data_IF_303520687698
#
_entry.id   IF_303520687698
#
_cell.length_a   1.000
_cell.length_b   1.000
_cell.length_c   1.000
_cell.angle_alpha   90.00
_cell.angle_beta   90.00
_cell.angle_gamma   90.00
#
_symmetry.space_group_name_H-M   'P 1'
#
loop_
_entity.id
_entity.type
_entity.pdbx_description
1 polymer ?
#
# COMPACT_ATOMS: atom_id res chain seq x y z
N UNK A 1 19.77 -7.66 -3.66
CA UNK A 1 20.25 -6.58 -2.92
C UNK A 1 19.37 -6.44 -1.71
N UNK A 2 19.75 -5.57 -0.55
CA UNK A 2 19.27 -5.02 0.42
C UNK A 2 18.09 -4.65 0.52
N UNK A 3 16.80 -5.60 1.13
CA UNK A 3 15.48 -5.36 1.48
C UNK A 3 15.82 -4.36 2.57
N UNK A 4 15.94 -2.86 2.23
CA UNK A 4 16.07 -2.01 3.20
C UNK A 4 14.51 -2.38 3.77
N UNK A 5 14.29 -2.68 5.17
CA UNK A 5 12.74 -2.06 6.06
C UNK A 5 12.52 -1.24 5.52
N UNK A 6 11.69 -0.89 4.66
CA UNK A 6 10.99 0.61 4.48
C UNK A 6 10.68 0.88 5.42
N UNK A 7 11.49 1.94 6.11
CA UNK A 7 10.37 2.79 7.52
C UNK A 7 9.76 3.65 6.66
N UNK A 8 8.42 3.64 6.42
CA UNK A 8 7.77 4.70 6.17
C UNK A 8 7.54 4.91 7.60
N UNK A 9 7.52 6.48 7.94
CA UNK A 9 6.58 7.11 9.59
C UNK A 9 5.48 6.80 10.08
N UNK A 10 5.05 6.65 10.76
CA UNK A 10 3.89 6.51 11.48
C UNK A 10 2.92 7.61 10.62
N UNK A 11 2.52 7.11 9.70
CA UNK A 11 1.72 8.61 9.43
C UNK A 11 -0.26 8.10 9.06
N UNK A 12 -0.94 8.88 10.17
CA UNK A 12 -2.00 8.69 10.30
C UNK A 12 -2.69 8.97 9.12
N UNK A 13 -2.45 8.67 7.80
CA UNK A 13 -3.36 9.18 6.71
C UNK A 13 -3.35 10.52 5.95
N UNK A 14 -2.31 11.18 6.58
CA UNK A 14 -2.17 12.33 6.36
C UNK A 14 -3.36 13.42 6.67
N UNK A 15 -3.51 14.99 6.59
CA UNK A 15 -4.37 15.83 7.10
C UNK A 15 -5.72 15.48 6.25
N UNK A 16 -5.44 15.03 4.81
CA UNK A 16 -7.05 14.36 4.52
C UNK A 16 -7.47 13.03 4.13
N UNK A 17 -7.76 13.14 4.98
CA UNK A 17 -8.74 11.43 4.68
C UNK A 17 -9.79 11.19 3.61
N UNK A 18 -9.11 11.43 2.42
CA UNK A 18 -9.69 11.06 1.26
C UNK A 18 -9.60 9.49 0.81
N UNK A 19 -10.30 9.47 0.06
CA UNK A 19 -10.86 7.99 -0.42
C UNK A 19 -10.02 7.86 -1.69
N UNK A 20 -9.30 6.58 -1.67
CA UNK A 20 -8.33 6.33 -2.68
C UNK A 20 -6.26 7.02 -2.01
N UNK A 21 -6.63 7.23 -0.46
CA UNK A 21 -5.39 7.71 0.32
C UNK A 21 -4.52 6.46 0.56
N UNK A 22 -3.48 6.19 0.31
CA UNK A 22 -3.07 4.79 0.48
C UNK A 22 -1.68 4.65 1.47
N UNK A 23 -2.30 5.28 2.56
CA UNK A 23 -1.99 5.02 3.68
C UNK A 23 -2.88 4.82 4.99
N UNK A 24 -3.85 4.59 3.83
CA UNK A 24 -5.51 4.38 5.18
C UNK A 24 -6.35 3.25 4.47
N UNK A 25 -7.05 2.32 5.34
CA UNK A 25 -8.14 1.50 4.89
C UNK A 25 -9.55 1.80 3.78
N UNK A 26 -10.13 1.06 3.17
CA UNK A 26 -10.91 1.09 2.75
C UNK A 26 -11.80 1.52 3.92
N UNK A 27 -12.89 2.19 3.83
CA UNK A 27 -13.96 2.72 5.40
C UNK A 27 -14.57 1.23 5.72
N UNK A 28 -14.69 1.12 6.81
CA UNK A 28 -15.48 0.38 7.52
C UNK A 28 -17.20 0.67 7.92
N UNK A 29 -17.59 0.23 7.87
CA UNK A 29 -19.68 0.14 8.27
C UNK A 29 -19.78 1.60 8.55
N UNK A 30 -19.09 2.64 9.85
CA UNK A 30 -19.18 3.22 10.31
C UNK A 30 -18.69 4.95 9.56
N UNK A 31 -17.53 4.15 8.24
CA UNK A 31 -17.54 4.93 7.60
C UNK A 31 -16.15 5.90 7.70
N UNK A 32 -15.48 5.45 8.51
CA UNK A 32 -14.24 5.62 9.16
C UNK A 32 -13.23 4.90 8.86
N UNK A 33 -12.27 5.48 8.55
CA UNK A 33 -10.75 4.47 8.01
C UNK A 33 -9.66 4.62 9.01
N UNK A 34 -8.59 3.90 8.70
CA UNK A 34 -7.92 3.64 9.71
C UNK A 34 -6.55 3.51 8.81
N UNK A 35 -5.07 4.04 9.62
CA UNK A 35 -3.94 3.90 9.04
C UNK A 35 -3.58 2.77 8.39
N UNK A 36 -3.18 2.46 7.02
CA UNK A 36 -2.90 0.63 7.03
C UNK A 36 -1.82 1.48 5.80
N UNK A 37 -0.56 0.76 6.38
CA UNK A 37 0.97 1.44 5.15
C UNK A 37 1.56 0.16 4.34
N UNK A 38 0.23 -0.97 5.07
CA UNK A 38 0.70 -2.28 3.95
C UNK A 38 0.73 -2.41 2.69
N UNK A 39 -0.13 -2.00 1.89
CA UNK A 39 -0.08 -1.21 0.41
C UNK A 39 1.45 -0.65 -0.13
N UNK A 40 1.81 0.48 0.83
CA UNK A 40 2.76 1.34 0.63
C UNK A 40 4.07 0.28 0.80
N UNK A 41 4.00 -0.14 1.89
CA UNK A 41 5.38 -0.94 2.11
C UNK A 41 5.23 -2.06 1.26
N UNK A 42 4.46 -3.00 0.39
CA UNK A 42 4.57 -4.24 -0.14
C UNK A 42 4.60 -3.47 -1.72
N UNK A 43 4.38 -2.24 -1.87
CA UNK A 43 4.01 -1.50 -3.39
C UNK A 43 6.24 -1.10 -3.59
N UNK A 44 6.16 -0.09 -2.30
CA UNK A 44 7.74 0.41 -2.30
C UNK A 44 8.67 -0.72 -2.33
N UNK A 45 8.57 -1.90 -1.50
CA UNK A 45 9.29 -2.99 -1.75
C UNK A 45 9.41 -3.88 -3.04
N UNK A 46 8.37 -3.37 -3.81
CA UNK A 46 9.16 -3.72 -5.27
C UNK A 46 9.57 -2.92 -6.06
N UNK A 47 9.26 -1.94 -6.03
CA UNK A 47 10.35 -0.51 -6.65
C UNK A 47 11.61 -0.67 -6.25
N UNK A 48 12.03 -0.72 -4.75
CA UNK A 48 12.98 -0.55 -4.57
C UNK A 48 13.80 -1.99 -4.87
N UNK A 49 13.36 -3.38 -4.69
CA UNK A 49 14.02 -4.12 -5.28
C UNK A 49 14.80 -4.17 -6.95
N UNK A 50 14.15 -2.99 -7.38
CA UNK A 50 13.99 -2.90 -9.11
C UNK A 50 14.82 -1.69 -9.57
N UNK A 51 15.24 -0.75 -8.94
CA UNK A 51 15.76 -0.01 -8.54
C UNK A 51 16.86 0.44 -8.18
N UNK A 52 17.37 -0.56 -8.18
CA UNK A 52 19.04 -0.84 -7.46
C UNK A 52 19.52 -0.43 -6.71
N UNK A 53 18.83 0.06 -5.89
CA UNK A 53 19.23 1.49 -4.68
C UNK A 53 19.27 2.85 -5.81
N UNK A 54 19.31 3.47 -6.62
CA UNK A 54 19.58 4.77 -7.31
C UNK A 54 18.39 5.08 -7.07
N UNK A 55 18.02 6.82 -7.12
CA UNK A 55 16.93 7.64 -6.76
C UNK A 55 16.52 7.42 -8.57
N UNK A 56 15.14 7.98 -8.75
CA UNK A 56 14.78 8.18 -10.03
C UNK A 56 14.91 9.88 -10.18
N UNK A 57 14.76 10.55 -11.39
CA UNK A 57 15.16 11.60 -11.45
C UNK A 57 13.92 12.49 -10.81
N UNK A 58 13.00 11.98 -11.42
CA UNK A 58 11.74 12.72 -10.98
C UNK A 58 10.35 12.10 -11.18
N UNK A 59 9.84 11.70 -9.78
CA UNK A 59 8.78 10.85 -9.23
C UNK A 59 7.26 11.53 -10.49
N UNK A 60 6.07 11.22 -10.69
CA UNK A 60 5.70 12.21 -11.16
C UNK A 60 3.96 11.41 -10.74
N UNK A 61 3.21 11.83 -10.01
CA UNK A 61 2.00 11.44 -9.37
C UNK A 61 0.82 12.24 -10.43
N UNK A 62 0.52 11.70 -11.64
CA UNK A 62 -1.09 12.35 -11.87
C UNK A 62 -2.06 12.78 -11.61
N UNK A 63 -2.29 11.38 -10.84
CA UNK A 63 -3.65 11.69 -9.65
C UNK A 63 -3.37 11.36 -8.44
N UNK A 64 -2.83 12.58 -8.20
CA UNK A 64 -2.49 12.26 -6.58
C UNK A 64 -3.51 12.52 -5.47
N UNK A 65 -4.84 13.10 -5.87
CA UNK A 65 -5.54 12.86 -4.68
C UNK A 65 -4.98 13.47 -3.18
N UNK A 66 -5.27 13.43 -2.25
CA UNK A 66 -4.27 13.45 -1.30
C UNK A 66 -2.90 13.61 -0.87
N UNK A 67 -2.06 13.29 -2.32
CA UNK A 67 -0.67 12.98 -2.21
C UNK A 67 0.04 11.75 -1.51
N UNK A 68 -1.04 10.99 -0.57
CA UNK A 68 -0.69 9.90 0.19
C UNK A 68 0.84 9.07 -0.60
N UNK A 69 0.83 8.87 -1.78
CA UNK A 69 1.90 8.01 -2.14
C UNK A 69 3.20 9.24 -2.48
N UNK A 70 2.92 10.46 -2.94
CA UNK A 70 3.76 10.97 -3.04
C UNK A 70 4.76 11.62 -1.93
N UNK A 71 3.92 11.12 -0.53
CA UNK A 71 4.48 11.59 0.54
C UNK A 71 5.62 10.26 0.89
N UNK A 72 5.29 8.96 0.70
CA UNK A 72 5.82 8.22 1.22
C UNK A 72 6.95 7.69 0.16
N UNK A 73 7.19 8.28 -1.19
CA UNK A 73 7.88 8.17 -2.25
C UNK A 73 9.28 9.20 -1.51
N UNK A 74 8.51 10.47 -0.68
CA UNK A 74 9.63 11.67 -0.23
C UNK A 74 10.03 10.73 0.90
N UNK A 75 9.78 10.20 1.69
CA UNK A 75 10.15 9.95 2.98
C UNK A 75 11.17 8.86 3.12
N UNK A 76 11.19 7.81 1.88
CA UNK A 76 12.08 6.76 1.39
C UNK A 76 13.05 7.53 0.31
N UNK A 77 13.03 8.66 0.44
CA UNK A 77 13.62 9.13 -0.57
C UNK A 77 13.74 8.83 -2.21
N UNK A 78 12.93 7.90 -2.57
CA UNK A 78 12.62 7.78 -4.11
C UNK A 78 13.28 8.60 -5.38
N UNK A 79 12.72 9.49 -4.97
CA UNK A 79 13.02 10.13 -6.59
C UNK A 79 14.13 11.69 -6.10
N UNK A 80 14.90 12.61 -7.00
CA UNK A 80 15.57 13.89 -6.73
C UNK A 80 14.51 14.60 -6.87
N UNK A 81 13.31 14.55 -7.59
CA UNK A 81 11.88 15.84 -7.88
C UNK A 81 10.76 15.05 -7.79
N UNK A 82 9.60 15.69 -7.79
CA UNK A 82 8.82 15.10 -6.92
C UNK A 82 7.71 16.12 -7.93
N UNK A 83 6.99 15.51 -8.75
CA UNK A 83 5.47 16.66 -9.20
C UNK A 83 4.33 15.24 -9.02
N UNK A 84 3.33 16.49 -8.51
CA UNK A 84 2.44 16.04 -7.81
C UNK A 84 1.29 16.84 -8.61
N UNK A 85 0.24 15.78 -9.41
CA UNK A 85 -0.62 16.55 -9.97
C UNK A 85 -2.09 15.79 -9.73
N UNK A 86 -3.05 16.61 -10.12
CA UNK A 86 -4.41 16.31 -9.82
C UNK A 86 -5.23 17.38 -10.56
N UNK A 87 -6.65 16.49 -11.50
CA UNK A 87 -7.27 17.42 -11.80
C UNK A 87 -8.06 18.80 -11.30
N UNK A 88 -8.16 18.28 -9.82
CA UNK A 88 -8.78 19.09 -9.13
C UNK A 88 -7.99 19.97 -8.28
N UNK A 89 -7.95 21.07 -8.69
CA UNK A 89 -7.05 22.17 -8.83
C UNK A 89 -7.41 22.68 -6.98
N UNK A 90 -7.85 22.62 -6.01
CA UNK A 90 -8.57 22.70 -4.98
C UNK A 90 -7.85 22.06 -4.07
N UNK A 91 -8.07 20.53 -4.52
CA UNK A 91 -6.97 19.62 -3.60
C UNK A 91 -5.17 19.69 -3.82
N UNK A 92 -5.06 20.08 -4.91
CA UNK A 92 -3.68 21.00 -5.11
C UNK A 92 -3.38 22.16 -4.36
N UNK A 93 -4.23 23.26 -4.33
CA UNK A 93 -3.74 24.11 -3.64
C UNK A 93 -3.75 24.30 -2.19
N UNK A 94 -4.22 23.56 -1.95
CA UNK A 94 -4.78 22.53 -0.18
C UNK A 94 -3.60 22.24 -0.02
N UNK A 95 -2.37 21.33 -0.76
CA UNK A 95 -1.21 20.65 -0.95
C UNK A 95 -0.21 21.75 -0.86
N UNK A 96 -0.34 23.12 -1.66
CA UNK A 96 0.47 24.06 -1.64
C UNK A 96 0.32 24.78 -0.27
N UNK A 97 -0.54 25.11 -0.45
CA UNK A 97 -1.11 25.40 1.01
C UNK A 97 -0.39 24.87 2.69
N UNK A 98 -0.31 23.51 2.80
CA UNK A 98 0.08 23.01 3.67
C UNK A 98 1.88 23.44 3.64
N UNK A 99 2.22 23.61 2.50
CA UNK A 99 3.60 23.66 2.22
C UNK A 99 4.25 24.81 2.95
N UNK A 100 3.18 26.24 2.19
CA UNK A 100 3.55 27.72 2.07
C UNK A 100 3.21 28.08 3.24
N UNK A 101 1.86 27.94 3.96
CA UNK A 101 1.49 28.51 4.89
C UNK A 101 0.72 27.52 5.76
N UNK A 102 1.18 26.62 6.94
CA UNK A 102 1.21 25.43 7.65
C UNK A 102 0.24 26.06 8.46
N UNK A 103 0.57 27.11 9.40
CA UNK A 103 -0.30 28.02 10.58
C UNK A 103 -1.76 28.47 9.89
N UNK A 104 -1.96 28.91 9.20
CA UNK A 104 -3.11 29.17 8.56
C UNK A 104 -4.30 28.49 8.46
N UNK A 105 -3.87 27.36 7.92
CA UNK A 105 -4.96 26.22 7.33
C UNK A 105 -5.15 25.27 9.21
N UNK A 106 -3.97 25.38 9.76
CA UNK A 106 -4.32 24.98 11.33
C UNK A 106 -5.12 25.42 12.14
N UNK A 107 -5.20 26.86 11.74
CA UNK A 107 -6.02 27.79 12.64
C UNK A 107 -7.42 28.00 11.77
N UNK A 108 -7.41 27.92 10.65
CA UNK A 108 -8.69 28.21 10.23
C UNK A 108 -9.41 26.45 10.45
N UNK A 109 -8.73 25.50 10.45
CA UNK A 109 -9.12 23.65 10.88
C UNK A 109 -9.47 23.77 12.14
N UNK A 110 -8.87 24.53 13.26
CA UNK A 110 -8.96 24.56 14.14
C UNK A 110 -10.52 25.14 14.60
N UNK A 111 -10.55 26.63 14.13
CA UNK A 111 -12.24 27.40 14.74
C UNK A 111 -13.14 26.47 13.94
N UNK A 112 -13.39 25.84 12.67
CA UNK A 112 -13.84 25.24 11.84
C UNK A 112 -14.76 23.96 13.28
N UNK A 113 -13.59 22.95 13.72
CA UNK A 113 -13.55 22.43 14.71
C UNK A 113 -14.29 22.80 16.00
N UNK A 114 -14.06 24.07 16.53
CA UNK A 114 -14.68 24.47 17.77
C UNK A 114 -16.11 25.19 17.56
N UNK A 115 -16.15 25.94 16.31
CA UNK A 115 -17.61 26.13 15.97
C UNK A 115 -18.54 25.12 15.57
N UNK A 116 -18.39 23.88 14.56
CA UNK A 116 -19.04 22.53 14.63
C UNK A 116 -19.10 21.85 15.80
N UNK A 117 -18.12 21.67 17.12
CA UNK A 117 -18.53 21.28 18.53
C UNK A 117 -19.28 21.95 19.10
N UNK A 118 -19.68 23.07 19.35
CA UNK A 118 -20.67 23.77 19.60
C UNK A 118 -21.68 23.97 18.83
N UNK A 119 -21.82 23.32 17.89
CA UNK A 119 -23.11 23.61 16.99
C UNK A 119 -24.49 22.74 17.23
N UNK A 120 -25.41 23.44 17.08
CA UNK A 120 -27.06 22.70 17.55
C UNK A 120 -27.22 20.98 17.20
N UNK A 121 -26.35 21.37 15.33
CA UNK A 121 -27.27 20.31 14.30
C UNK A 121 -25.64 20.08 13.39
N UNK A 122 -24.97 19.29 13.89
CA UNK A 122 -23.75 18.44 13.34
C UNK A 122 -24.12 18.57 11.55
N UNK A 123 -25.02 17.92 11.34
CA UNK A 123 -25.76 17.53 9.90
C UNK A 123 -25.66 19.07 9.42
N UNK A 124 -26.46 19.66 9.89
CA UNK A 124 -26.96 21.60 9.32
C UNK A 124 -25.82 22.28 9.12
N UNK A 125 -24.34 21.97 10.00
CA UNK A 125 -23.48 23.00 10.21
C UNK A 125 -22.43 22.38 9.14
N UNK A 126 -22.28 20.92 8.79
CA UNK A 126 -21.79 20.25 7.68
C UNK A 126 -21.99 20.67 6.40
N UNK A 127 -23.38 20.70 6.10
CA UNK A 127 -24.32 21.23 4.70
C UNK A 127 -23.81 22.75 4.54
N UNK A 128 -23.90 23.49 5.78
CA UNK A 128 -23.68 24.98 5.27
C UNK A 128 -22.04 24.92 5.33
N UNK A 129 -21.34 23.92 5.47
CA UNK A 129 -19.55 24.07 4.96
C UNK A 129 -19.81 23.84 3.19
N UNK A 130 -20.40 22.89 3.45
CA UNK A 130 -20.59 22.47 2.01
C UNK A 130 -21.08 23.44 0.92
N UNK A 131 -22.00 24.13 1.58
CA UNK A 131 -22.34 25.75 0.57
C UNK A 131 -21.56 27.14 0.63
N UNK A 132 -21.25 27.15 1.51
CA UNK A 132 -19.74 28.18 2.10
C UNK A 132 -18.85 27.51 0.39
N UNK A 133 -18.25 26.12 0.98
CA UNK A 133 -17.33 26.16 -0.15
C UNK A 133 -17.54 26.46 -1.55
N UNK A 134 -18.87 25.67 -2.16
CA UNK A 134 -19.44 26.40 -3.05
C UNK A 134 -19.45 27.44 -3.88
N UNK A 135 -19.69 28.31 -2.63
CA UNK A 135 -19.49 29.66 -3.43
C UNK A 135 -18.05 30.50 -2.92
N UNK A 136 -17.49 29.75 -2.54
CA UNK A 136 -16.23 30.36 -2.57
C UNK A 136 -15.31 30.79 -3.24
N UNK A 137 -13.82 31.84 -2.83
CA UNK A 137 -12.95 31.71 -3.58
C UNK A 137 -12.00 30.55 -4.13
N UNK A 138 -11.00 30.17 -4.46
CA UNK A 138 -10.60 29.08 -4.61
C UNK A 138 -9.48 28.49 -3.28
N UNK A 139 -9.04 30.15 -2.80
CA UNK A 139 -7.96 29.95 -1.03
C UNK A 139 -9.12 29.78 -0.05
N UNK A 140 -10.13 29.91 -0.11
CA UNK A 140 -11.39 30.05 1.17
C UNK A 140 -11.45 28.69 0.95
N UNK A 141 -11.58 28.28 -0.61
CA UNK A 141 -12.57 26.50 -0.61
C UNK A 141 -10.83 25.97 -0.24
N UNK A 142 -9.82 26.28 -0.43
CA UNK A 142 -9.01 25.28 -0.32
C UNK A 142 -8.69 25.07 1.42
N UNK A 143 -9.46 25.92 2.24
CA UNK A 143 -9.00 26.26 3.75
C UNK A 143 -10.46 25.50 4.14
N UNK A 144 -11.51 25.58 3.63
CA UNK A 144 -12.80 24.69 3.98
C UNK A 144 -12.76 22.97 3.58
N UNK A 145 -11.89 22.56 2.66
CA UNK A 145 -11.94 21.30 1.88
C UNK A 145 -11.33 20.12 3.28
N UNK A 146 -10.22 20.24 3.94
CA UNK A 146 -9.94 19.55 4.78
C UNK A 146 -11.01 19.23 5.80
N UNK A 147 -11.78 20.21 6.31
CA UNK A 147 -13.10 19.93 6.89
C UNK A 147 -14.04 18.69 6.57
N UNK A 148 -14.23 19.80 5.63
CA UNK A 148 -15.07 18.32 4.39
C UNK A 148 -14.94 17.09 4.29
N UNK A 149 -13.76 17.10 3.85
CA UNK A 149 -12.99 15.31 3.87
C UNK A 149 -12.92 14.73 5.00
N UNK A 150 -12.44 15.27 5.98
CA UNK A 150 -12.49 14.37 7.28
C UNK A 150 -13.55 14.35 8.24
N UNK A 151 -14.93 14.90 7.91
CA UNK A 151 -16.23 14.84 8.27
C UNK A 151 -17.17 14.26 7.30
N UNK A 152 -16.33 13.91 5.92
CA UNK A 152 -17.27 12.68 5.26
C UNK A 152 -16.74 11.57 5.00
N UNK A 153 -18.21 10.86 5.29
CA UNK A 153 -18.20 9.00 5.00
C UNK A 153 -17.16 9.08 4.31
N UNK A 154 -16.00 8.23 5.19
CA UNK A 154 -14.96 7.76 3.93
C UNK A 154 -14.13 8.40 3.29
N UNK A 155 -14.26 9.66 3.39
CA UNK A 155 -13.76 10.37 2.95
C UNK A 155 -13.90 10.97 1.12
N UNK A 156 -15.10 10.14 1.31
CA UNK A 156 -16.20 10.97 0.01
C UNK A 156 -16.54 12.34 -0.48
N UNK A 157 -16.06 12.71 -1.66
CA UNK A 157 -16.71 13.72 -2.34
C UNK A 157 -16.80 13.47 -3.29
N UNK A 158 -18.63 13.57 -3.45
CA UNK A 158 -19.35 14.09 -5.17
C UNK A 158 -19.22 15.13 -5.50
N UNK A 159 -18.99 15.02 -6.99
CA UNK A 159 -18.75 16.57 -7.48
C UNK A 159 -19.51 16.39 -8.85
N UNK A 160 -20.54 18.21 -9.20
CA UNK A 160 -21.17 18.28 -10.04
C UNK A 160 -20.12 18.33 -11.59
N UNK A 161 -20.59 18.89 -12.46
CA UNK A 161 -19.31 19.11 -13.91
C UNK A 161 -18.78 20.40 -13.97
N UNK A 162 -18.86 21.41 -12.72
CA UNK A 162 -18.74 22.73 -12.60
C UNK A 162 -17.67 22.08 -11.14
N UNK A 163 -17.21 21.19 -10.46
CA UNK A 163 -16.79 20.74 -9.65
C UNK A 163 -17.08 21.20 -8.40
N UNK A 164 -18.72 21.60 -7.86
CA UNK A 164 -19.13 22.21 -6.73
C UNK A 164 -19.03 20.81 -5.68
N UNK A 165 -18.87 20.72 -4.88
CA UNK A 165 -19.41 19.36 -4.19
C UNK A 165 -21.13 19.32 -3.57
N UNK A 166 -21.33 18.04 -3.97
CA UNK A 166 -22.65 17.90 -3.70
C UNK A 166 -22.97 16.71 -2.74
N UNK A 167 -23.77 17.18 -1.46
CA UNK A 167 -24.24 15.99 -0.57
C UNK A 167 -25.20 14.72 -1.11
N UNK A 168 -24.94 13.32 -1.24
CA UNK A 168 -26.01 12.61 -1.54
C UNK A 168 -26.93 12.27 -0.34
N UNK A 169 -27.82 12.24 -0.74
CA UNK A 169 -28.74 11.27 0.39
C UNK A 169 -28.75 9.45 -0.41
N UNK A 170 -29.11 8.44 0.78
CA UNK A 170 -29.49 7.60 0.08
C UNK A 170 -28.59 5.92 1.04
N UNK A 171 -29.07 5.10 0.55
CA UNK A 171 -28.24 3.85 1.12
C UNK A 171 -26.80 4.11 0.34
N UNK A 172 -25.87 3.60 1.30
CA UNK A 172 -24.55 3.24 0.85
C UNK A 172 -24.38 1.33 0.36
N UNK A 173 -23.19 1.77 -0.18
CA UNK A 173 -22.84 -0.01 -0.56
C UNK A 173 -23.29 -0.84 -0.41
N UNK A 174 -24.26 -2.08 -0.76
CA UNK A 174 -24.94 -3.08 -0.08
C UNK A 174 -25.96 -2.90 1.04
N UNK A 175 -27.11 -1.89 0.41
CA UNK A 175 -28.25 -1.46 1.39
C UNK A 175 -27.94 -1.25 2.86
N UNK A 176 -26.49 -0.57 3.51
CA UNK A 176 -26.57 0.11 4.66
C UNK A 176 -26.86 1.43 4.69
N UNK A 177 -27.57 1.86 5.47
CA UNK A 177 -28.43 3.38 6.02
C UNK A 177 -27.44 4.25 6.43
N UNK A 178 -26.68 5.09 6.57
CA UNK A 178 -25.78 6.07 6.98
C UNK A 178 -25.71 7.26 6.08
N UNK A 179 -26.26 8.25 7.39
CA UNK A 179 -25.69 9.75 6.63
C UNK A 179 -24.43 9.82 5.95
N UNK A 180 -24.12 10.27 4.94
CA UNK A 180 -22.60 10.58 4.33
C UNK A 180 -21.80 11.53 4.78
N UNK A 181 -22.19 12.02 6.00
CA UNK A 181 -21.37 12.55 7.37
C UNK A 181 -20.78 12.19 8.64
N UNK A 182 -19.68 12.17 8.89
CA UNK A 182 -19.39 11.54 10.12
C UNK A 182 -19.51 12.81 11.42
N UNK A 183 -20.29 12.30 12.67
CA UNK A 183 -20.56 13.36 13.47
C UNK A 183 -18.76 13.32 14.24
N UNK A 184 -18.16 12.42 14.27
CA UNK A 184 -16.36 12.95 14.89
C UNK A 184 -15.86 12.76 13.43
N UNK A 185 -14.79 13.44 13.31
CA UNK A 185 -13.57 13.75 12.40
C UNK A 185 -13.43 12.58 11.93
N UNK A 186 -12.82 11.66 11.00
CA UNK A 186 -11.62 10.40 10.63
C UNK A 186 -10.69 10.73 11.56
N UNK A 187 -10.04 12.22 11.73
CA UNK A 187 -8.95 12.71 12.41
C UNK A 187 -9.29 13.55 13.41
N UNK A 188 -8.74 13.54 15.19
CA UNK A 188 -8.66 14.55 15.97
C UNK A 188 -7.76 15.52 15.30
N UNK A 189 -8.68 16.30 16.05
CA UNK A 189 -7.45 17.89 15.57
C UNK A 189 -6.21 17.68 16.65
N UNK A 190 -5.94 17.14 17.40
CA UNK A 190 -4.02 17.09 17.53
C UNK A 190 -3.99 16.35 16.33
N UNK A 191 -4.48 15.09 16.07
CA UNK A 191 -3.33 14.40 14.50
C UNK A 191 -3.35 15.16 13.62
N UNK A 192 -4.31 16.07 13.28
CA UNK A 192 -4.55 16.91 12.05
C UNK A 192 -3.17 17.87 12.07
N UNK A 193 -3.08 18.52 13.22
CA UNK A 193 -2.29 19.86 13.68
C UNK A 193 -0.74 18.88 13.24
N UNK A 194 -0.66 18.00 13.86
CA UNK A 194 0.64 16.88 13.79
C UNK A 194 0.98 17.17 12.09
N UNK A 195 -0.16 16.27 11.32
CA UNK A 195 -0.09 15.86 10.14
C UNK A 195 0.11 16.98 9.45
N UNK A 196 -0.14 18.20 9.49
CA UNK A 196 0.20 19.44 8.61
C UNK A 196 1.19 19.78 9.06
N UNK A 197 1.98 19.88 10.40
CA UNK A 197 3.78 20.25 10.75
C UNK A 197 4.54 19.02 9.91
N UNK A 198 3.84 17.99 9.62
CA UNK A 198 4.65 16.69 9.61
C UNK A 198 4.87 16.80 7.72
N UNK A 199 3.90 16.96 7.44
CA UNK A 199 3.96 17.38 5.76
C UNK A 199 4.84 18.95 5.26
N UNK A 200 4.12 19.64 6.59
CA UNK A 200 5.31 21.06 5.58
C UNK A 200 6.50 21.11 5.74
N UNK A 201 6.64 20.15 6.78
CA UNK A 201 7.77 19.93 6.86
C UNK A 201 8.69 18.80 5.53
N UNK A 202 8.20 18.10 5.32
CA UNK A 202 7.96 16.78 4.25
C UNK A 202 8.45 17.39 3.21
N UNK A 203 7.67 17.92 2.31
CA UNK A 203 6.97 18.88 1.32
C UNK A 203 8.71 20.28 1.02
N UNK A 204 8.93 20.79 2.08
CA UNK A 204 9.68 21.45 2.06
C UNK A 204 11.32 21.22 2.25
N UNK A 205 11.51 19.68 2.88
CA UNK A 205 12.69 19.15 2.83
C UNK A 205 13.10 18.53 0.85
N UNK A 206 12.30 18.52 -0.02
CA UNK A 206 12.14 18.16 -1.26
C UNK A 206 11.61 18.90 -2.42
N UNK A 207 12.20 18.81 -3.62
CA UNK A 207 11.96 19.29 -4.68
C UNK A 207 10.50 18.90 -4.63
N UNK A 208 9.89 20.02 -4.71
CA UNK A 208 8.17 19.28 -4.90
C UNK A 208 7.48 20.57 -6.52
N UNK A 209 7.29 20.56 -7.31
CA UNK A 209 6.24 20.79 -8.05
C UNK A 209 4.96 20.26 -8.02
N UNK A 210 4.30 21.35 -7.79
CA UNK A 210 2.47 21.50 -8.10
C UNK A 210 1.96 21.81 -9.47
N UNK A 211 0.99 20.61 -10.07
CA UNK A 211 0.09 21.00 -11.23
C UNK A 211 -1.21 20.96 -11.10
N UNK A 212 -1.92 21.69 -11.74
CA UNK A 212 -3.38 21.02 -11.90
C UNK A 212 -3.58 21.11 -13.16
N UNK A 213 -4.53 19.74 -13.63
CA UNK A 213 -4.59 19.85 -14.89
C UNK A 213 -4.88 18.23 -15.44
N UNK A 214 -5.23 18.11 -17.07
CA UNK A 214 -5.40 16.69 -17.51
C UNK A 214 -3.88 15.88 -17.33
N UNK A 215 -4.66 14.79 -16.77
CA UNK A 215 -3.34 13.69 -16.82
C UNK A 215 -2.30 13.63 -17.89
N UNK A 216 -2.67 13.70 -18.92
CA UNK A 216 -2.32 13.01 -20.26
C UNK A 216 -0.64 14.21 -20.34
N UNK A 217 -1.32 15.67 -20.36
CA UNK A 217 -0.41 16.77 -20.72
C UNK A 217 0.58 16.10 -19.63
N UNK A 218 0.54 15.98 -17.67
CA UNK A 218 1.80 15.49 -17.05
C UNK A 218 2.72 14.57 -17.41
N UNK A 219 1.91 13.52 -18.26
CA UNK A 219 2.58 12.25 -18.66
C UNK A 219 3.34 12.19 -19.66
N UNK A 220 2.90 12.98 -20.39
CA UNK A 220 3.62 13.41 -21.72
C UNK A 220 4.93 13.86 -21.24
N UNK A 221 5.23 14.89 -20.27
CA UNK A 221 6.45 15.15 -20.47
C UNK A 221 7.87 14.44 -19.40
N UNK A 222 6.92 12.66 -18.89
CA UNK A 222 7.87 12.28 -18.49
C UNK A 222 8.99 11.81 -19.40
N UNK A 223 10.48 11.06 -18.98
CA UNK A 223 11.60 10.92 -19.55
C UNK A 223 12.07 9.53 -19.23
N UNK A 224 13.29 8.98 -20.12
CA UNK A 224 14.18 7.94 -19.50
C UNK A 224 14.39 8.30 -18.20
N UNK A 225 13.88 7.75 -17.47
CA UNK A 225 15.08 8.12 -16.25
C UNK A 225 13.49 8.21 -14.47
N UNK A 226 12.64 9.08 -15.41
CA UNK A 226 11.76 9.46 -14.24
C UNK A 226 11.05 8.09 -14.09
N UNK A 227 9.79 8.44 -12.74
CA UNK A 227 9.06 7.35 -12.97
C UNK A 227 7.61 7.84 -12.69
N UNK A 228 6.51 6.78 -13.00
CA UNK A 228 5.33 7.28 -13.06
C UNK A 228 4.04 6.48 -12.40
N UNK A 229 3.46 7.38 -11.28
CA UNK A 229 3.02 6.71 -10.34
C UNK A 229 1.77 7.12 -10.26
N UNK A 230 0.59 6.04 -11.05
CA UNK A 230 -0.74 6.01 -11.84
C UNK A 230 -1.67 5.70 -10.75
N UNK A 231 -2.76 6.25 -10.38
CA UNK A 231 -3.56 5.89 -9.64
C UNK A 231 -5.35 6.58 -9.73
N UNK A 232 -5.26 6.30 -11.13
CA UNK A 232 -6.70 6.96 -11.85
C UNK A 232 -7.66 6.25 -11.12
N UNK A 233 -8.85 7.07 -11.45
CA UNK A 233 -10.47 6.14 -10.84
C UNK A 233 -10.85 5.34 -11.22
N UNK A 234 -11.18 4.24 -10.46
CA UNK A 234 -11.54 2.81 -11.16
C UNK A 234 -12.30 2.52 -11.34
N UNK A 235 -12.76 1.42 -12.50
CA UNK A 235 -13.86 1.37 -13.22
C UNK A 235 -14.98 0.60 -12.55
N UNK A 236 -16.03 1.47 -11.84
CA UNK A 236 -16.27 1.60 -10.67
C UNK A 236 -17.71 -0.16 -10.45
N UNK A 237 -18.11 -0.35 -9.98
CA UNK A 237 -19.41 -1.49 -9.25
C UNK A 237 -20.04 -0.55 -8.85
N UNK A 238 -20.24 0.20 -8.89
CA UNK A 238 -21.27 1.41 -8.44
C UNK A 238 -21.88 2.02 -9.09
N UNK A 239 -22.84 1.67 -9.70
CA UNK A 239 -24.27 1.49 -10.18
C UNK A 239 -25.01 1.21 -8.73
N UNK A 240 -25.28 2.35 -8.38
CA UNK A 240 -26.62 2.62 -7.83
C UNK A 240 -27.63 2.06 -9.04
N UNK A 241 -28.65 1.17 -8.77
CA UNK A 241 -29.75 0.60 -9.87
C UNK A 241 -29.74 1.72 -10.57
N UNK A 242 -30.37 2.47 -9.98
CA UNK A 242 -31.00 3.67 -10.03
C UNK A 242 -30.48 5.12 -10.51
N UNK A 243 -29.10 5.39 -10.38
CA UNK A 243 -28.26 6.72 -10.45
C UNK A 243 -27.08 5.56 -11.16
N UNK A 244 -26.95 5.79 -12.90
CA UNK A 244 -25.71 5.61 -13.41
C UNK A 244 -24.17 6.71 -13.29
N UNK A 245 -24.70 7.00 -11.91
CA UNK A 245 -23.81 8.28 -11.92
C UNK A 245 -22.20 7.91 -10.80
N UNK A 246 -21.44 7.67 -11.17
CA UNK A 246 -20.24 7.15 -10.25
C UNK A 246 -20.17 7.90 -9.60
N UNK A 247 -18.57 8.13 -8.59
CA UNK A 247 -18.14 8.91 -7.81
C UNK A 247 -17.00 9.90 -8.45
N UNK A 248 -16.48 9.38 -9.76
CA UNK A 248 -15.90 10.44 -10.49
C UNK A 248 -15.91 10.33 -12.16
N UNK A 249 -17.25 9.59 -11.95
CA UNK A 249 -17.69 9.06 -13.81
C UNK A 249 -18.64 10.25 -14.62
N UNK A 250 -18.68 11.67 -13.61
CA UNK A 250 -19.11 12.70 -14.49
C UNK A 250 -18.09 13.28 -14.97
N UNK A 251 -17.07 13.45 -14.64
CA UNK A 251 -15.52 14.32 -15.74
C UNK A 251 -15.07 12.77 -16.64
N UNK A 252 -15.13 11.69 -16.67
CA UNK A 252 -14.46 11.02 -17.66
C UNK A 252 -15.51 9.47 -17.74
N UNK A 253 -15.85 8.88 -19.17
CA UNK A 253 -16.19 7.87 -18.94
C UNK A 253 -15.20 6.40 -19.07
N UNK A 254 -15.52 5.64 -18.25
CA UNK A 254 -14.66 4.39 -17.75
C UNK A 254 -14.18 3.67 -19.43
N UNK A 255 -15.01 3.51 -20.22
CA UNK A 255 -13.60 3.48 -21.44
C UNK A 255 -13.24 4.33 -22.07
N UNK A 256 -13.56 5.56 -21.74
CA UNK A 256 -12.02 6.13 -21.97
C UNK A 256 -10.82 6.45 -21.37
N UNK A 257 -11.18 6.22 -19.62
CA UNK A 257 -10.39 6.06 -18.95
C UNK A 257 -9.28 5.11 -19.92
N UNK A 258 -10.01 3.85 -19.85
CA UNK A 258 -9.50 2.47 -20.00
C UNK A 258 -8.47 2.63 -21.08
N UNK A 259 -9.00 3.49 -22.30
CA UNK A 259 -8.72 3.56 -23.55
C UNK A 259 -7.48 4.52 -23.69
N UNK A 260 -7.17 5.21 -22.93
CA UNK A 260 -6.27 6.35 -22.75
C UNK A 260 -5.00 5.42 -21.97
N UNK A 261 -5.31 4.86 -20.43
CA UNK A 261 -4.57 4.04 -19.97
C UNK A 261 -3.68 2.70 -20.41
N UNK A 262 -4.41 2.15 -21.65
CA UNK A 262 -3.68 1.17 -22.33
C UNK A 262 -2.81 1.93 -23.69
N UNK A 263 -3.34 2.80 -23.83
CA UNK A 263 -1.78 4.04 -24.69
C UNK A 263 -0.76 4.52 -23.57
N UNK A 264 -0.66 5.08 -22.43
CA UNK A 264 -0.13 5.00 -21.54
C UNK A 264 0.71 3.92 -21.03
N UNK A 265 0.22 3.02 -20.90
CA UNK A 265 0.82 1.86 -20.72
C UNK A 265 2.18 1.41 -21.54
N UNK A 266 1.48 1.45 -22.95
CA UNK A 266 2.33 0.77 -24.12
C UNK A 266 3.17 2.12 -24.19
N UNK A 267 2.91 3.79 -24.14
CA UNK A 267 4.04 4.76 -24.67
C UNK A 267 5.22 4.39 -23.07
N UNK A 268 5.00 4.22 -22.00
CA UNK A 268 5.83 4.21 -20.75
C UNK A 268 6.78 2.97 -21.11
N UNK A 269 6.27 1.75 -21.52
CA UNK A 269 6.97 0.63 -21.98
C UNK A 269 8.22 1.23 -23.12
N UNK A 270 7.30 1.62 -24.20
CA UNK A 270 8.37 1.45 -25.15
C UNK A 270 8.95 2.97 -24.90
N UNK A 271 9.42 3.93 -24.35
CA UNK A 271 10.20 4.89 -24.14
C UNK A 271 10.94 4.34 -22.58
N UNK A 272 10.64 2.78 -22.51
CA UNK A 272 11.80 2.72 -20.52
C UNK A 272 11.38 3.32 -19.91
N UNK A 273 10.30 3.83 -19.85
CA UNK A 273 10.01 4.74 -18.50
C UNK A 273 8.92 3.90 -17.23
N UNK A 274 9.76 3.97 -16.25
CA UNK A 274 9.05 2.63 -15.21
C UNK A 274 7.72 3.49 -14.54
N UNK A 275 7.01 2.98 -14.12
CA UNK A 275 5.64 2.85 -14.02
C UNK A 275 5.19 2.02 -12.59
N UNK A 276 4.00 2.29 -11.87
CA UNK A 276 3.26 1.58 -11.37
C UNK A 276 1.66 2.07 -11.68
N UNK A 277 0.81 1.49 -11.70
CA UNK A 277 -0.41 1.76 -11.24
C UNK A 277 -1.33 0.65 -10.42
N UNK A 278 -2.44 1.55 -10.07
CA UNK A 278 -3.52 0.29 -9.33
C UNK A 278 -5.08 0.72 -9.72
N UNK A 279 -5.37 -0.31 -10.78
CA UNK A 279 -6.89 0.21 -11.57
C UNK A 279 -7.58 -0.95 -11.62
N UNK A 280 -8.65 -0.87 -11.11
CA UNK A 280 -9.51 -1.77 -10.59
C UNK A 280 -9.66 -2.47 -9.32
N UNK A 281 -10.56 -3.26 -8.91
CA UNK A 281 -10.78 -4.38 -7.99
C UNK A 281 -10.82 -5.43 -9.13
N UNK A 282 -10.77 -6.75 -8.42
CA UNK A 282 -11.10 -7.81 -9.46
C UNK A 282 -12.45 -8.24 -9.35
N UNK A 283 -13.06 -8.12 -10.74
CA UNK A 283 -14.35 -8.78 -11.07
C UNK A 283 -14.53 -8.72 -12.14
N UNK A 284 -15.42 -10.68 -12.40
CA UNK A 284 -15.34 -11.07 -13.76
C UNK A 284 -16.20 -10.32 -14.88
N UNK A 285 -16.80 -9.47 -14.00
CA UNK A 285 -18.09 -8.44 -15.39
C UNK A 285 -17.02 -7.37 -15.57
N UNK A 286 -16.28 -6.88 -14.79
CA UNK A 286 -15.40 -5.74 -15.42
C UNK A 286 -13.87 -6.23 -15.89
N UNK A 287 -13.85 -7.50 -16.58
CA UNK A 287 -12.77 -8.16 -17.62
C UNK A 287 -12.43 -7.29 -18.60
N UNK A 288 -13.07 -6.78 -19.51
CA UNK A 288 -12.96 -5.45 -20.09
C UNK A 288 -12.28 -4.21 -19.86
N UNK A 289 -12.14 -3.79 -18.87
CA UNK A 289 -11.22 -2.86 -17.62
C UNK A 289 -9.61 -3.81 -17.48
N UNK A 290 -9.46 -4.70 -17.86
CA UNK A 290 -8.22 -5.56 -16.94
C UNK A 290 -7.18 -5.62 -18.84
N UNK A 291 -5.90 -4.72 -18.53
CA UNK A 291 -5.15 -4.33 -19.05
C UNK A 291 -4.49 -5.77 -19.70
N UNK A 292 -4.08 -6.12 -20.87
CA UNK A 292 -3.00 -7.52 -21.30
C UNK A 292 -2.08 -7.08 -22.11
N UNK A 293 -1.67 -8.19 -22.74
CA UNK A 293 -0.41 -8.01 -23.95
C UNK A 293 -0.99 -8.31 -25.19
N UNK A 294 -0.07 -8.27 -25.97
CA UNK A 294 -0.17 -8.38 -27.39
C UNK A 294 -0.85 -9.70 -27.57
N UNK A 295 -0.83 -11.17 -26.86
CA UNK A 295 -1.42 -11.87 -26.52
C UNK A 295 -3.18 -11.99 -26.28
N UNK A 296 -3.19 -10.98 -25.36
CA UNK A 296 -4.21 -11.05 -24.89
C UNK A 296 -4.39 -11.28 -23.87
N UNK A 297 -3.81 -11.38 -22.94
CA UNK A 297 -3.01 -12.38 -21.36
C UNK A 297 -3.32 -11.04 -20.64
N UNK A 298 -3.93 -11.39 -19.79
CA UNK A 298 -3.73 -10.45 -18.39
C UNK A 298 -2.68 -9.99 -17.85
N UNK A 299 -1.89 -8.65 -17.69
CA UNK A 299 -0.44 -8.22 -17.16
C UNK A 299 -0.52 -7.94 -15.72
N UNK A 300 -1.85 -8.09 -14.90
CA UNK A 300 -2.29 -7.46 -13.85
C UNK A 300 -1.59 -8.63 -12.72
N UNK A 301 -1.45 -7.70 -11.53
CA UNK A 301 -1.37 -8.52 -10.03
C UNK A 301 -2.29 -8.45 -9.38
N UNK A 302 -2.77 -9.22 -7.97
CA UNK A 302 -3.52 -9.09 -7.01
C UNK A 302 -2.96 -8.82 -5.94
N UNK A 303 -3.47 -8.03 -5.05
CA UNK A 303 -2.67 -7.75 -3.66
C UNK A 303 -4.33 -7.45 -2.90
N UNK A 304 -4.18 -8.12 -1.60
CA UNK A 304 -5.99 -7.93 -0.76
C UNK A 304 -5.76 -6.22 -0.61
N UNK A 305 -7.33 -5.67 -0.84
CA UNK A 305 -7.59 -4.43 -0.33
C UNK A 305 -8.31 -4.56 0.36
N UNK A 306 -9.53 -5.65 0.84
CA UNK A 306 -10.52 -5.56 1.42
C UNK A 306 -10.82 -6.42 2.35
N UNK A 307 -10.97 -6.59 3.67
CA UNK A 307 -11.49 -7.60 4.83
C UNK A 307 -12.80 -7.56 4.75
N UNK A 308 -13.01 -8.71 5.48
CA UNK A 308 -14.88 -9.13 5.95
C UNK A 308 -15.44 -7.74 6.51
N UNK A 309 -14.99 -6.85 7.44
CA UNK A 309 -15.76 -5.69 7.79
C UNK A 309 -15.48 -4.66 6.87
N UNK A 310 -14.89 -4.70 5.64
CA UNK A 310 -14.80 -3.17 4.87
C UNK A 310 -16.27 -2.89 4.10
N UNK A 311 -16.25 -2.13 4.21
CA UNK A 311 -18.15 -1.41 3.49
C UNK A 311 -18.02 -1.31 2.12
N UNK A 312 -17.01 -1.84 1.35
CA UNK A 312 -16.66 -2.13 0.06
C UNK A 312 -16.62 -3.59 -0.49
N UNK A 313 -16.60 -4.31 1.24
CA UNK A 313 -16.72 -6.05 0.73
C UNK A 313 -15.46 -6.71 0.84
N UNK A 314 -14.92 -7.65 0.24
CA UNK A 314 -13.97 -8.03 -0.02
C UNK A 314 -13.33 -7.69 -1.34
N UNK A 315 -12.09 -7.34 -1.26
CA UNK A 315 -11.82 -6.73 -2.67
C UNK A 315 -10.08 -7.58 -3.19
N UNK A 316 -10.34 -8.00 -4.09
CA UNK A 316 -8.62 -7.76 -4.68
C UNK A 316 -8.55 -6.67 -5.31
N UNK A 317 -6.97 -5.87 -4.98
CA UNK A 317 -6.82 -4.85 -5.81
C UNK A 317 -5.97 -5.32 -7.19
N UNK A 318 -6.32 -5.26 -7.97
CA UNK A 318 -5.53 -4.93 -9.64
C UNK A 318 -4.32 -3.84 -9.48
N UNK A 319 -3.09 -4.40 -9.55
CA UNK A 319 -2.10 -4.03 -9.98
C UNK A 319 -0.91 -3.88 -11.48
N UNK A 320 -0.63 -3.48 -11.33
CA UNK A 320 0.54 -3.44 -12.86
C UNK A 320 1.57 -2.51 -12.85
N UNK A 321 2.79 -3.00 -13.02
CA UNK A 321 4.04 -2.31 -12.66
C UNK A 321 5.01 -2.76 -14.41
N UNK A 322 5.70 -2.30 -14.35
CA UNK A 322 6.92 -2.29 -15.59
C UNK A 322 7.05 -3.20 -15.35
N UNK A 323 7.36 -3.94 -16.74
CA UNK A 323 6.93 -4.91 -17.73
C UNK A 323 8.57 -6.07 -17.33
N UNK A 324 9.76 -5.15 -16.67
CA UNK A 324 10.86 -5.37 -16.33
C UNK A 324 11.10 -5.77 -14.64
N UNK A 325 10.03 -5.29 -13.88
CA UNK A 325 10.35 -5.62 -12.60
C UNK A 325 10.13 -6.73 -12.03
N UNK A 326 10.95 -7.63 -11.48
CA UNK A 326 10.60 -8.67 -10.18
C UNK A 326 10.31 -8.12 -9.29
N UNK A 327 8.73 -8.90 -9.18
CA UNK A 327 8.55 -9.28 -7.74
C UNK A 327 9.35 -9.61 -7.08
N UNK A 328 9.87 -9.08 -5.43
CA UNK A 328 10.40 -9.62 -4.53
C UNK A 328 9.85 -10.68 -4.12
N UNK A 329 10.76 -11.65 -3.45
CA UNK A 329 10.10 -12.66 -2.09
C UNK A 329 9.46 -12.22 -1.18
N UNK A 330 8.50 -12.98 -0.69
CA UNK A 330 7.80 -12.34 0.80
C UNK A 330 7.28 -11.09 0.61
N UNK A 331 6.74 -10.91 -0.54
CA UNK A 331 5.09 -9.72 -0.37
C UNK A 331 3.58 -10.67 -0.82
N UNK A 332 2.87 -10.12 -0.47
CA UNK A 332 1.62 -10.70 -0.89
C UNK A 332 1.33 -10.13 -2.21
N UNK A 333 2.09 -9.92 -3.13
CA UNK A 333 1.45 -9.56 -4.28
C UNK A 333 2.06 -10.77 -5.65
N UNK A 334 1.29 -10.72 -6.06
CA UNK A 334 0.99 -12.13 -7.07
C UNK A 334 0.26 -11.89 -8.14
N UNK A 335 0.77 -13.11 -9.30
CA UNK A 335 0.42 -12.22 -10.96
C UNK A 335 -1.48 -12.67 -10.63
N UNK A 336 -2.44 -12.51 -11.39
CA UNK A 336 -3.64 -12.39 -11.41
C UNK A 336 -3.53 -14.25 -12.06
N UNK A 337 -2.72 -13.83 -13.31
CA UNK A 337 -2.78 -15.84 -13.84
C UNK A 337 -2.25 -17.24 -12.92
N UNK A 338 -1.73 -16.35 -11.89
CA UNK A 338 -1.61 -17.69 -10.68
C UNK A 338 -2.69 -17.90 -9.81
N UNK A 339 -3.29 -16.67 -10.01
CA UNK A 339 -4.54 -16.59 -8.55
C UNK A 339 -5.53 -17.40 -9.57
N UNK A 340 -6.21 -16.84 -10.39
CA UNK A 340 -7.50 -17.59 -11.50
C UNK A 340 -6.94 -18.49 -11.99
N UNK A 341 -5.83 -19.10 -12.53
CA UNK A 341 -5.61 -20.22 -13.51
C UNK A 341 -6.42 -19.73 -14.61
N UNK A 342 -6.95 -20.82 -15.22
CA UNK A 342 -8.08 -21.20 -16.13
C UNK A 342 -9.49 -20.63 -16.09
N UNK A 343 -10.03 -20.27 -15.04
CA UNK A 343 -10.95 -20.11 -15.20
C UNK A 343 -11.49 -18.67 -14.31
N UNK A 344 -12.59 -18.62 -14.98
CA UNK A 344 -13.42 -17.17 -14.57
C UNK A 344 -14.05 -17.80 -12.91
N UNK A 345 -13.34 -17.02 -11.66
CA UNK A 345 -13.70 -17.35 -10.35
C UNK A 345 -14.68 -16.14 -10.21
N UNK A 346 -15.39 -16.54 -8.91
CA UNK A 346 -16.08 -15.08 -7.84
C UNK A 346 -14.91 -14.29 -6.93
N UNK A 347 -15.12 -13.18 -6.83
CA UNK A 347 -13.98 -12.54 -5.93
C UNK A 347 -13.70 -12.99 -4.32
N UNK A 348 -14.68 -13.69 -3.90
CA UNK A 348 -14.48 -14.85 -2.83
C UNK A 348 -13.27 -15.79 -2.99
N UNK A 349 -14.10 -16.27 -4.11
CA UNK A 349 -13.15 -17.74 -4.74
C UNK A 349 -11.76 -17.24 -4.83
N UNK A 350 -11.37 -15.97 -5.95
CA UNK A 350 -10.07 -15.66 -6.20
C UNK A 350 -9.30 -15.06 -4.58
N UNK A 351 -10.19 -14.86 -3.82
CA UNK A 351 -9.80 -14.93 -2.58
C UNK A 351 -9.19 -15.48 -1.83
N UNK A 352 -9.98 -16.68 -1.85
CA UNK A 352 -9.31 -18.09 -1.31
C UNK A 352 -8.13 -18.82 -1.94
N UNK A 353 -8.46 -18.34 -3.07
CA UNK A 353 -6.92 -18.77 -3.97
C UNK A 353 -5.91 -18.15 -3.43
N UNK A 354 -5.95 -16.63 -3.48
CA UNK A 354 -5.11 -15.96 -2.80
C UNK A 354 -4.65 -16.06 -1.71
N UNK A 355 -5.10 -16.45 -0.94
CA UNK A 355 -4.94 -16.69 0.41
C UNK A 355 -4.14 -18.18 0.56
N UNK A 356 -4.46 -18.67 0.00
CA UNK A 356 -4.10 -20.08 -0.29
C UNK A 356 -1.97 -19.65 -0.63
N UNK A 357 -2.06 -19.19 -2.18
CA UNK A 357 -0.53 -18.36 -2.85
C UNK A 357 0.14 -17.87 -1.40
N UNK A 358 -0.72 -16.72 -0.37
CA UNK A 358 0.05 -16.36 0.66
C UNK A 358 0.70 -17.28 1.47
N UNK A 359 -0.32 -17.95 1.97
CA UNK A 359 -0.20 -19.22 2.96
C UNK A 359 0.95 -20.33 2.57
N UNK A 360 1.25 -20.70 1.63
CA UNK A 360 2.31 -21.53 0.64
C UNK A 360 3.64 -21.15 1.15
N UNK A 361 3.72 -21.09 2.82
CA UNK A 361 5.20 -21.31 3.43
C UNK A 361 5.59 -22.55 3.68
N UNK A 362 7.16 -22.34 3.15
CA UNK A 362 8.00 -23.38 3.23
C UNK A 362 8.42 -23.29 4.93
N UNK A 363 8.37 -24.60 5.89
CA UNK A 363 8.58 -25.03 7.04
C UNK A 363 9.73 -25.95 7.12
N UNK A 364 10.83 -25.76 8.30
CA UNK A 364 12.15 -26.25 8.13
C UNK A 364 12.43 -26.42 9.41
N UNK A 365 11.80 -27.86 10.42
CA UNK A 365 12.68 -28.41 12.01
C UNK A 365 14.57 -28.41 11.45
N UNK A 366 14.98 -28.37 12.12
CA UNK A 366 16.63 -28.57 12.17
C UNK A 366 16.52 -28.99 13.44
N UNK A 367 17.12 -30.43 13.70
CA UNK A 367 17.77 -31.33 14.75
C UNK A 367 18.80 -31.54 15.23
N UNK A 368 19.13 -31.62 16.61
CA UNK A 368 20.39 -31.88 16.98
C UNK A 368 20.57 -31.99 18.47
N UNK A 369 21.55 -32.70 18.61
CA UNK A 369 21.84 -32.58 20.32
C UNK A 369 23.54 -31.46 20.15
N UNK A 370 23.78 -31.44 21.42
CA UNK A 370 24.51 -30.21 21.87
C UNK A 370 25.59 -31.14 22.18
N UNK A 371 26.83 -30.79 22.18
CA UNK A 371 27.83 -31.20 22.86
C UNK A 371 27.71 -30.21 24.44
N UNK A 372 27.99 -31.17 25.16
CA UNK A 372 27.99 -30.66 26.80
C UNK A 372 28.56 -29.66 27.25
N UNK A 373 28.42 -28.00 27.47
CA UNK A 373 29.24 -27.02 27.65
C UNK A 373 29.22 -26.12 26.51
N UNK A 374 28.69 -26.48 25.50
CA UNK A 374 28.71 -25.73 24.00
C UNK A 374 26.91 -25.35 23.76
N UNK A 375 25.62 -25.52 25.14
CA UNK A 375 24.40 -24.81 24.62
C UNK A 375 24.34 -23.33 24.65
N UNK A 376 25.42 -22.43 25.52
CA UNK A 376 25.29 -21.31 25.45
C UNK A 376 25.67 -20.87 24.11
N UNK A 377 26.56 -21.18 23.76
CA UNK A 377 27.31 -20.76 22.20
C UNK A 377 26.65 -20.83 21.41
N UNK A 378 25.50 -22.33 21.48
CA UNK A 378 24.30 -22.71 20.15
C UNK A 378 23.65 -21.11 20.28
N UNK A 379 22.68 -21.36 21.12
CA UNK A 379 21.74 -20.66 21.53
C UNK A 379 21.91 -19.01 21.14
N UNK A 380 23.52 -18.67 21.45
CA UNK A 380 23.86 -16.95 20.79
C UNK A 380 23.96 -17.00 19.47
N UNK A 381 24.75 -18.53 19.01
CA UNK A 381 25.07 -18.81 17.21
C UNK A 381 23.64 -18.56 16.79
N UNK A 382 22.79 -19.30 17.15
CA UNK A 382 21.47 -19.62 16.72
C UNK A 382 21.10 -18.30 16.27
N UNK A 383 20.85 -17.65 17.78
CA UNK A 383 19.50 -16.19 17.49
C UNK A 383 20.38 -15.20 16.77
N UNK A 384 21.93 -15.16 16.48
CA UNK A 384 22.37 -14.13 15.67
C UNK A 384 22.10 -15.18 14.09
N UNK A 385 22.06 -15.75 13.69
CA UNK A 385 21.80 -16.64 12.41
C UNK A 385 20.37 -16.37 12.13
N UNK A 386 19.34 -16.54 13.31
CA UNK A 386 18.09 -16.44 12.63
C UNK A 386 17.59 -14.97 12.75
N UNK A 387 17.83 -14.10 13.74
CA UNK A 387 17.92 -13.07 13.65
C UNK A 387 18.47 -12.09 12.24
N UNK A 388 19.52 -12.44 12.10
CA UNK A 388 19.75 -12.11 10.50
C UNK A 388 19.25 -12.58 9.53
N UNK A 389 18.61 -13.58 9.29
CA UNK A 389 17.08 -14.34 8.17
C UNK A 389 16.16 -13.67 8.24
N UNK A 390 15.76 -13.60 9.87
CA UNK A 390 14.68 -13.03 9.32
C UNK A 390 14.93 -11.61 9.13
N UNK A 391 15.41 -10.52 9.49
CA UNK A 391 15.62 -9.67 9.09
C UNK A 391 16.28 -9.02 7.59
N UNK A 392 17.32 -10.17 6.96
CA UNK A 392 17.84 -9.59 6.19
C UNK A 392 17.95 -10.65 4.69
N UNK A 393 17.27 -12.04 5.19
CA UNK A 393 16.98 -13.52 4.28
C UNK A 393 15.86 -13.70 4.07
N UNK A 394 14.83 -13.00 4.57
CA UNK A 394 13.41 -13.49 4.15
C UNK A 394 12.89 -14.73 5.25
N UNK A 395 13.52 -14.98 6.01
CA UNK A 395 13.15 -15.77 6.93
C UNK A 395 11.07 -15.20 7.56
N UNK A 396 10.40 -15.88 7.89
CA UNK A 396 9.36 -15.20 8.25
C UNK A 396 9.31 -15.63 9.84
N UNK A 397 10.36 -16.49 10.55
CA UNK A 397 9.98 -16.83 11.44
C UNK A 397 10.94 -17.50 12.32
N UNK A 398 11.51 -17.69 13.58
CA UNK A 398 12.12 -18.96 13.84
C UNK A 398 12.14 -18.96 15.61
N UNK A 399 12.08 -20.28 16.06
CA UNK A 399 11.71 -20.76 17.49
C UNK A 399 12.92 -21.61 17.51
N UNK A 400 13.17 -21.74 18.88
CA UNK A 400 14.51 -23.10 19.05
C UNK A 400 13.88 -22.79 20.69
N UNK A 401 13.81 -24.54 20.43
CA UNK A 401 13.18 -25.12 21.51
C UNK A 401 14.23 -26.54 22.27
N UNK A 402 13.83 -26.63 23.33
CA UNK A 402 14.59 -27.85 24.07
C UNK A 402 13.82 -29.01 24.32
N UNK A 403 14.45 -30.07 23.95
CA UNK A 403 12.96 -30.91 24.63
C UNK A 403 13.79 -31.67 25.66
N UNK A 404 13.01 -32.35 26.44
CA UNK A 404 13.10 -33.52 27.47
C UNK A 404 14.26 -34.38 27.61
N UNK A 405 14.67 -35.16 26.84
CA UNK A 405 15.45 -35.83 26.09
C UNK A 405 16.83 -35.18 25.78
N UNK A 406 16.48 -33.91 26.22
CA UNK A 406 18.22 -32.83 25.62
C UNK A 406 18.50 -32.56 24.03
N UNK A 407 17.48 -33.18 23.23
CA UNK A 407 17.65 -32.55 21.74
C UNK A 407 17.20 -31.23 22.00
N UNK A 408 17.66 -30.41 20.75
CA UNK A 408 17.58 -28.98 20.28
C UNK A 408 16.77 -28.74 18.83
N UNK A 409 15.77 -28.47 18.90
CA UNK A 409 15.04 -28.28 17.81
C UNK A 409 14.58 -26.67 17.36
N UNK A 410 15.08 -26.60 16.18
CA UNK A 410 15.07 -25.04 15.32
C UNK A 410 13.65 -25.15 14.99
N UNK A 411 13.25 -24.45 14.54
CA UNK A 411 11.24 -24.56 13.59
C UNK A 411 11.51 -23.60 12.63
N UNK A 412 11.82 -23.19 12.06
CA UNK A 412 12.08 -21.90 10.92
C UNK A 412 11.37 -22.00 9.97
N UNK A 413 10.27 -20.35 9.58
CA UNK A 413 9.53 -20.57 8.17
C UNK A 413 10.55 -19.65 7.32
N UNK A 414 9.83 -19.87 6.26
CA UNK A 414 10.16 -18.95 4.83
C UNK A 414 9.26 -19.11 4.10
N UNK A 415 8.86 -17.68 3.33
CA UNK A 415 8.43 -17.97 2.22
C UNK A 415 8.40 -19.12 1.29
N UNK A 416 9.54 -19.67 0.74
CA UNK A 416 9.70 -20.76 -0.04
C UNK A 416 11.33 -21.45 0.29
N UNK A 417 11.36 -22.89 -0.45
CA UNK A 417 12.05 -23.44 -0.53
C UNK A 417 13.42 -22.89 -0.77
N UNK A 418 13.32 -22.26 -1.69
CA UNK A 418 14.55 -21.63 -2.48
C UNK A 418 15.13 -20.43 -2.27
N UNK A 419 13.98 -19.89 -1.58
CA UNK A 419 15.05 -18.34 -0.43
C UNK A 419 15.48 -19.16 1.18
N UNK A 420 15.11 -20.42 1.65
CA UNK A 420 16.15 -21.18 2.65
C UNK A 420 17.52 -21.69 1.87
N UNK A 421 17.30 -22.14 0.63
CA UNK A 421 18.45 -22.99 0.12
C UNK A 421 19.53 -21.78 -0.06
N UNK A 422 19.03 -20.68 -0.64
CA UNK A 422 20.26 -19.61 -1.18
C UNK A 422 20.95 -19.09 0.68
N UNK A 423 20.09 -19.26 1.46
CA UNK A 423 20.37 -18.41 3.07
C UNK A 423 21.37 -19.21 3.78
N UNK A 424 20.70 -20.86 4.08
CA UNK A 424 21.51 -21.78 4.25
C UNK A 424 21.42 -23.31 3.50
N UNK A 425 22.19 -23.34 2.58
CA UNK A 425 22.21 -25.06 1.76
C UNK A 425 22.34 -25.78 2.33
N UNK A 426 22.78 -26.20 3.94
CA UNK A 426 22.45 -27.18 4.70
C UNK A 426 23.75 -27.95 4.33
N UNK A 427 25.02 -28.14 3.30
CA UNK A 427 26.41 -28.21 3.64
C UNK A 427 27.23 -27.59 3.94
N UNK A 428 28.54 -28.32 4.07
CA UNK A 428 29.45 -27.46 5.28
C UNK A 428 30.14 -26.15 4.65
N UNK A 429 29.70 -25.33 4.13
CA UNK A 429 30.34 -24.09 3.72
C UNK A 429 28.64 -22.96 4.03
N UNK A 430 28.61 -21.80 4.64
CA UNK A 430 27.82 -20.92 4.67
C UNK A 430 27.94 -20.16 3.14
N UNK A 431 27.06 -19.66 2.58
CA UNK A 431 26.68 -19.20 1.43
C UNK A 431 27.94 -17.67 1.68
N UNK A 432 28.39 -17.60 0.49
CA UNK A 432 29.21 -16.47 0.39
C UNK A 432 28.61 -15.20 0.20
N UNK A 433 27.35 -15.13 -0.02
CA UNK A 433 26.55 -13.77 0.20
C UNK A 433 26.27 -13.23 1.83
N UNK A 434 27.01 -14.63 2.87
CA UNK A 434 26.59 -13.98 4.32
C UNK A 434 27.72 -13.33 4.49
N UNK A 435 27.85 -12.13 5.59
CA UNK A 435 28.71 -11.31 6.27
C UNK A 435 29.28 -12.30 7.34
N UNK A 436 30.71 -11.74 7.36
CA UNK A 436 31.91 -12.67 8.07
C UNK A 436 31.29 -12.96 9.28
N UNK A 437 30.39 -11.93 9.96
CA UNK A 437 30.56 -12.51 11.78
C UNK A 437 28.90 -13.47 11.58
N UNK A 438 28.37 -13.12 10.24
CA UNK A 438 27.09 -14.53 10.10
C UNK A 438 27.61 -15.76 10.00
N UNK A 439 28.56 -15.65 9.28
CA UNK A 439 29.38 -17.06 8.44
C UNK A 439 29.95 -17.64 9.89
N UNK A 440 30.95 -17.10 10.54
CA UNK A 440 30.64 -17.50 11.58
C UNK A 440 30.26 -18.24 12.81
N UNK A 441 28.86 -17.25 12.56
CA UNK A 441 27.92 -17.64 13.75
C UNK A 441 27.50 -19.52 13.31
N UNK A 442 27.42 -19.23 11.74
CA UNK A 442 27.16 -20.58 11.24
C UNK A 442 27.87 -21.95 11.92
N UNK A 443 29.10 -21.45 11.68
CA UNK A 443 30.62 -22.23 11.87
C UNK A 443 30.32 -22.92 13.21
N UNK A 444 30.21 -22.33 14.18
CA UNK A 444 29.87 -22.19 15.54
C UNK A 444 28.69 -22.94 15.87
N UNK A 445 27.14 -22.78 15.38
CA UNK A 445 26.62 -23.87 15.37
C UNK A 445 27.00 -25.00 14.97
N UNK A 446 27.34 -25.51 14.07
CA UNK A 446 28.14 -26.54 13.14
C UNK A 446 29.13 -27.51 14.31
N UNK A 447 30.26 -26.82 14.70
CA UNK A 447 31.11 -27.23 15.92
C UNK A 447 30.49 -27.66 17.07
N UNK A 448 29.24 -26.63 17.50
CA UNK A 448 28.60 -27.30 18.48
C UNK A 448 27.87 -28.23 19.05
N UNK A 449 27.11 -28.80 17.25
CA UNK A 449 26.55 -29.97 17.52
C UNK A 449 27.07 -31.23 17.60
N UNK A 450 26.74 -32.18 17.99
CA UNK A 450 27.19 -33.75 18.46
C UNK A 450 26.54 -34.36 17.01
N UNK A 451 28.50 -34.31 15.73
CA UNK A 451 27.80 -34.86 14.74
C UNK A 451 27.76 -36.17 14.42
N UNK A 452 27.72 -37.22 15.46
CA UNK A 452 27.60 -38.47 15.79
C UNK A 452 25.83 -38.58 15.74
N UNK A 453 25.21 -37.92 16.21
CA UNK A 453 23.65 -38.28 16.52
C UNK A 453 23.50 -36.68 15.69
N UNK A 454 23.19 -36.53 14.14
CA UNK A 454 23.03 -35.65 13.01
C UNK A 454 21.87 -36.12 12.64
N UNK A 455 20.65 -35.57 12.47
CA UNK A 455 19.40 -35.94 12.26
C UNK A 455 19.06 -35.35 10.66
N UNK A 456 18.55 -35.85 10.14
CA UNK A 456 17.80 -34.54 8.84
C UNK A 456 17.25 -33.88 9.12
N UNK A 457 16.90 -32.93 8.39
CA UNK A 457 16.08 -31.99 8.48
C UNK A 457 14.44 -32.49 8.19
N UNK A 458 13.39 -31.81 8.45
CA UNK A 458 11.85 -31.69 8.11
C UNK A 458 12.24 -30.55 7.59
N UNK A 459 11.50 -31.34 6.08
CA UNK A 459 10.69 -29.85 5.49
C UNK A 459 9.36 -30.27 5.46
N UNK A 460 8.23 -28.77 5.05
CA UNK A 460 6.96 -28.97 5.41
C UNK A 460 6.72 -27.85 4.79
N UNK A 461 5.59 -28.06 3.94
CA UNK A 461 4.37 -27.03 3.62
C UNK A 461 3.94 -26.77 4.81
N UNK A 462 3.19 -25.41 4.97
CA UNK A 462 2.55 -24.54 6.14
C UNK A 462 1.31 -24.94 5.49
N UNK A 463 0.24 -26.06 5.81
CA UNK A 463 -1.18 -26.06 5.72
C UNK A 463 -1.87 -25.02 6.17
N UNK A 464 -2.03 -24.99 7.42
CA UNK A 464 -2.75 -23.73 8.35
C UNK A 464 -1.82 -23.24 9.41
N UNK A 465 -2.30 -22.15 10.17
CA UNK A 465 -1.37 -21.16 10.56
C UNK A 465 -1.92 -19.89 11.31
N UNK A 466 -1.71 -20.83 13.00
CA UNK A 466 -2.58 -19.94 14.09
C UNK A 466 -1.29 -18.95 14.64
N UNK A 467 -0.10 -19.55 14.20
CA UNK A 467 0.82 -18.65 14.97
C UNK A 467 1.37 -17.73 14.35
N UNK A 468 1.20 -17.00 13.22
CA UNK A 468 0.70 -16.05 12.20
C UNK A 468 0.02 -15.04 12.11
N UNK A 469 -0.89 -14.98 13.34
CA UNK A 469 -2.22 -14.50 13.20
C UNK A 469 -1.71 -13.11 13.62
N UNK A 470 -1.85 -12.09 12.64
CA UNK A 470 -2.25 -10.43 12.91
C UNK A 470 -3.97 -9.99 12.69
#
# INVERSE_FOLDING_TARGET
>A
MRTKNIYLTQNHGGPLHYLGNRYLTLPDLTGHMSSDTSWLNEHFSVLLANNKGQKYKKAIEPFAGSASWSMAAMEIGLAEEYLINDSNKILIHTLQLIKDNPNLIKESYAALIEKYDSSLSKKDFFLEMIENYNLAEDQEKALLLPFIINHSWGGILFYDKDLNIIYREGELFEGKKADRFLEKANLSLEMFLSEIDRISLLLNANRVTFKSGDFMEVISIAAPGDFVALNPPYPENEHSTLEKAGMYIELYSPEKMHQNLVQIIDHLEYQSIHYYMTYGFYNPKFRNYVLTNENQQPINYFRVLGYEDCAFGIGLDQMYFTSQFSIPKGINIFKAENVLGARDLTPEEALEQFKLLSKKCFAVIYRAFIKPGLEMDYQKAWHQVASYFVQYRGALGSCLHKTNDGMWLAYSRWPDKATRDASWPGDNTPSEMLPSEIKKAVITIQECIDQTQKLPEITMEVVNDLLYSR
#
